data_IF_608365325770
#
_entry.id   IF_608365325770
#
_cell.length_a   1.000
_cell.length_b   1.000
_cell.length_c   1.000
_cell.angle_alpha   90.00
_cell.angle_beta   90.00
_cell.angle_gamma   90.00
#
_symmetry.space_group_name_H-M   'P 1'
#
loop_
_entity.id
_entity.type
_entity.pdbx_description
1 polymer ?
#
# COMPACT_ATOMS: atom_id res chain seq x y z
N UNK A 1 -16.99 -12.58 -7.16
CA UNK A 1 -15.77 -12.06 -6.37
C UNK A 1 -15.01 -11.15 -6.88
N UNK A 2 -14.43 -10.29 -6.17
CA UNK A 2 -13.43 -9.27 -6.72
C UNK A 2 -12.57 -9.55 -7.36
N UNK A 3 -12.29 -9.44 -8.52
CA UNK A 3 -11.42 -10.42 -9.27
C UNK A 3 -10.37 -9.06 -10.48
N UNK A 4 -10.51 -8.04 -10.72
CA UNK A 4 -10.38 -7.30 -11.24
C UNK A 4 -10.75 -5.19 -10.75
N UNK A 5 -10.18 -4.69 -11.15
CA UNK A 5 -10.47 -3.02 -10.79
C UNK A 5 -12.17 -3.22 -10.98
N UNK A 6 -12.69 -3.55 -12.26
CA UNK A 6 -14.62 -2.62 -12.73
C UNK A 6 -15.45 -4.16 -11.45
N UNK A 7 -15.08 -4.86 -11.12
CA UNK A 7 -15.83 -5.74 -10.30
C UNK A 7 -16.08 -4.94 -8.68
N UNK A 8 -15.41 -3.64 -8.72
CA UNK A 8 -15.56 -2.67 -7.34
C UNK A 8 -16.49 -2.01 -8.09
N UNK A 9 -17.57 -1.55 -9.30
CA UNK A 9 -18.67 -1.16 -9.66
C UNK A 9 -19.94 -1.46 -9.49
N UNK A 10 -19.63 -2.79 -8.79
CA UNK A 10 -20.73 -4.14 -8.90
C UNK A 10 -21.81 -3.33 -7.99
N UNK A 11 -23.16 -3.43 -7.86
CA UNK A 11 -23.80 -3.10 -6.81
C UNK A 11 -23.48 -3.78 -5.18
N UNK A 12 -23.43 -4.99 -5.20
CA UNK A 12 -22.82 -5.95 -3.96
C UNK A 12 -21.57 -5.11 -3.29
N UNK A 13 -20.86 -3.96 -4.04
CA UNK A 13 -19.54 -3.70 -3.49
C UNK A 13 -19.75 -1.89 -3.14
N UNK A 14 -20.48 -1.65 -1.83
CA UNK A 14 -21.13 -0.25 -1.45
C UNK A 14 -20.00 0.19 -1.11
N UNK A 15 -18.70 0.20 0.07
CA UNK A 15 -18.04 0.86 0.37
C UNK A 15 -16.54 0.27 0.55
N UNK A 16 -15.68 0.96 -0.12
CA UNK A 16 -14.57 0.67 0.04
C UNK A 16 -13.22 1.34 0.59
N UNK A 17 -12.59 0.90 1.26
CA UNK A 17 -12.00 1.63 2.26
C UNK A 17 -10.40 1.79 1.38
N UNK A 18 -9.51 3.07 1.27
CA UNK A 18 -8.50 3.09 1.32
C UNK A 18 -7.96 4.17 1.87
N UNK A 19 -6.27 4.15 2.23
CA UNK A 19 -5.58 5.39 2.28
C UNK A 19 -6.29 6.94 2.09
N UNK A 20 -6.46 8.15 2.77
CA UNK A 20 -6.95 9.45 1.96
C UNK A 20 -5.96 9.49 0.68
N UNK A 21 -7.09 9.62 -0.52
CA UNK A 21 -6.76 9.73 -2.00
C UNK A 21 -5.77 10.95 -2.01
N UNK A 22 -5.85 11.95 -1.02
CA UNK A 22 -5.52 13.33 -1.36
C UNK A 22 -4.31 13.50 -0.79
N UNK A 23 -3.74 12.51 0.55
CA UNK A 23 -2.89 12.89 1.88
C UNK A 23 -2.22 11.19 1.67
N UNK A 24 -2.59 10.67 1.92
CA UNK A 24 -1.78 9.43 2.59
C UNK A 24 -1.42 8.26 0.67
N UNK A 25 0.25 8.16 0.90
CA UNK A 25 0.56 7.63 -0.10
C UNK A 25 -0.39 6.30 -0.60
N UNK A 26 -0.66 5.63 -0.17
CA UNK A 26 -1.31 4.20 0.05
C UNK A 26 -2.74 4.54 -1.07
N UNK A 27 -2.98 5.64 -0.15
CA UNK A 27 -4.27 6.39 -0.55
C UNK A 27 -4.65 6.59 -2.03
N UNK A 28 -3.22 7.56 -2.80
CA UNK A 28 -3.07 8.74 -3.78
C UNK A 28 -2.58 7.42 -4.95
N UNK A 29 -2.02 5.95 -4.64
CA UNK A 29 -1.08 5.39 -5.54
C UNK A 29 -3.06 4.35 -5.70
N UNK A 30 -3.47 4.22 -4.58
CA UNK A 30 -4.75 3.49 -4.86
C UNK A 30 -5.58 4.15 -6.18
N UNK A 31 -5.86 5.63 -5.87
CA UNK A 31 -6.57 6.37 -6.99
C UNK A 31 -5.86 6.58 -8.32
N UNK A 32 -4.66 6.66 -8.31
CA UNK A 32 -3.60 6.78 -9.22
C UNK A 32 -3.90 5.71 -10.45
N UNK A 33 -4.06 4.05 -9.91
CA UNK A 33 -4.21 3.11 -10.08
C UNK A 33 -5.91 2.82 -10.94
N UNK A 34 -6.63 3.10 -10.17
CA UNK A 34 -8.03 3.45 -10.10
C UNK A 34 -8.35 3.94 -11.49
N UNK A 35 -8.07 5.43 -11.19
CA UNK A 35 -7.99 6.32 -12.65
C UNK A 35 -7.69 5.92 -14.02
N UNK A 36 -6.40 5.79 -14.13
CA UNK A 36 -5.64 4.79 -15.26
C UNK A 36 -6.14 3.60 -15.61
N UNK A 37 -6.94 2.97 -14.39
CA UNK A 37 -8.12 1.61 -15.16
C UNK A 37 -9.46 2.47 -15.06
N UNK A 38 -9.66 3.96 -15.40
CA UNK A 38 -10.97 4.30 -16.13
C UNK A 38 -11.98 4.25 -15.17
N UNK A 39 -12.31 3.34 -13.49
CA UNK A 39 -13.06 3.21 -12.93
C UNK A 39 -13.23 4.26 -11.41
N UNK A 40 -12.14 5.14 -11.26
CA UNK A 40 -12.07 6.25 -10.51
C UNK A 40 -13.12 7.48 -10.15
N UNK A 41 -13.80 7.97 -11.43
CA UNK A 41 -15.02 8.48 -11.29
C UNK A 41 -16.17 7.95 -10.90
N UNK A 42 -16.13 6.74 -11.12
CA UNK A 42 -17.69 5.96 -10.37
C UNK A 42 -16.92 5.70 -9.58
N UNK A 43 -16.40 4.90 -8.56
CA UNK A 43 -15.86 4.70 -7.54
C UNK A 43 -15.62 5.35 -6.25
N UNK A 44 -15.53 7.15 -6.57
CA UNK A 44 -14.97 7.87 -5.78
C UNK A 44 -16.58 8.07 -4.85
N UNK A 45 -17.69 7.90 -4.75
CA UNK A 45 -18.77 7.97 -4.18
C UNK A 45 -18.97 6.77 -2.98
N UNK A 46 -18.44 5.80 -3.46
CA UNK A 46 -18.31 4.36 -2.36
C UNK A 46 -16.84 4.10 -1.76
N UNK A 47 -16.35 5.16 -1.68
CA UNK A 47 -14.90 5.21 -1.38
C UNK A 47 -15.00 6.20 0.43
N UNK A 48 -14.51 5.05 1.53
CA UNK A 48 -14.42 5.68 2.92
C UNK A 48 -12.30 5.93 3.37
N UNK A 49 -12.22 6.93 2.54
CA UNK A 49 -10.53 7.66 3.72
C UNK A 49 -10.59 7.45 5.00
N UNK A 50 -9.26 7.19 5.03
CA UNK A 50 -8.84 6.64 5.77
C UNK A 50 -7.28 6.76 6.19
N UNK A 51 -6.72 7.66 7.51
CA UNK A 51 -6.11 8.11 8.21
C UNK A 51 -4.76 7.18 7.74
N UNK A 52 -4.63 6.22 7.37
CA UNK A 52 -3.28 5.06 7.09
C UNK A 52 -4.02 3.99 6.25
N UNK A 53 -3.34 3.10 5.88
CA UNK A 53 -3.70 1.83 5.13
C UNK A 53 -3.72 0.84 5.55
N UNK A 54 -3.37 0.51 7.13
CA UNK A 54 -3.68 0.03 8.07
C UNK A 54 -5.28 -0.07 8.50
N UNK A 55 -5.51 1.29 8.63
CA UNK A 55 -7.00 1.47 9.09
C UNK A 55 -8.17 1.34 8.05
N UNK A 56 -7.77 1.30 6.95
CA UNK A 56 -8.72 0.58 5.89
C UNK A 56 -8.02 -0.55 6.26
N UNK A 57 -7.27 -1.52 6.01
CA UNK A 57 -7.10 -2.70 6.06
C UNK A 57 -8.04 -3.44 7.74
N UNK A 58 -8.05 -2.57 8.80
CA UNK A 58 -8.84 -2.59 9.92
C UNK A 58 -10.65 -2.74 9.74
N UNK A 59 -10.64 -1.79 8.69
CA UNK A 59 -12.15 -1.75 8.52
C UNK A 59 -12.79 -2.72 7.62
N UNK A 60 -11.84 -3.50 6.82
CA UNK A 60 -12.10 -5.10 6.08
C UNK A 60 -12.46 -5.96 7.12
N UNK A 61 -11.33 -6.10 7.74
CA UNK A 61 -11.76 -7.42 8.80
C UNK A 61 -12.79 -6.90 9.67
N UNK A 62 -13.36 -5.61 10.21
CA UNK A 62 -14.30 -5.67 10.85
C UNK A 62 -15.50 -5.63 9.95
N UNK A 63 -15.69 -5.96 8.77
CA UNK A 63 -16.71 -6.21 7.92
C UNK A 63 -17.44 -4.49 7.70
N UNK A 64 -17.06 -3.89 8.01
CA UNK A 64 -17.51 -2.47 7.66
C UNK A 64 -17.85 -1.73 6.66
N UNK A 65 -16.83 -2.53 5.52
CA UNK A 65 -16.52 -2.04 4.48
C UNK A 65 -16.40 -3.44 3.50
N UNK A 66 -17.07 -3.59 1.90
CA UNK A 66 -16.97 -4.81 1.09
C UNK A 66 -15.52 -5.02 0.54
N UNK A 67 -14.63 -4.24 0.84
CA UNK A 67 -13.32 -4.20 -0.20
C UNK A 67 -12.41 -3.10 0.50
N UNK A 68 -10.87 -3.28 0.57
CA UNK A 68 -9.98 -2.23 0.76
C UNK A 68 -8.82 -2.45 -0.25
N UNK A 69 -8.10 -1.31 -0.23
CA UNK A 69 -6.74 -1.16 -1.31
C UNK A 69 -5.61 -1.04 -0.24
N UNK A 70 -5.06 -1.96 0.02
CA UNK A 70 -3.51 -2.07 1.21
C UNK A 70 -2.12 -2.67 0.33
N UNK A 71 -1.20 -2.33 0.77
CA UNK A 71 -0.04 -3.01 0.49
C UNK A 71 -0.07 -4.63 0.82
N UNK A 72 0.17 -5.36 0.20
CA UNK A 72 0.93 -6.70 0.34
C UNK A 72 1.25 -6.78 1.70
N UNK A 73 2.46 -6.03 1.97
CA UNK A 73 2.46 -6.92 3.08
C UNK A 73 1.51 -6.50 4.41
N UNK A 74 0.94 -5.66 4.17
CA UNK A 74 0.35 -4.95 5.27
C UNK A 74 -0.63 -6.33 5.55
N UNK A 75 -1.13 -6.99 4.79
CA UNK A 75 -2.00 -8.02 4.65
C UNK A 75 -1.79 -9.43 5.36
N UNK A 76 -0.22 -9.78 5.06
CA UNK A 76 0.54 -10.77 5.72
C UNK A 76 0.41 -11.55 6.43
N UNK A 77 -0.74 -10.73 7.67
CA UNK A 77 -0.71 -11.38 9.21
C UNK A 77 -1.96 -10.95 9.55
N UNK A 78 -2.90 -10.63 8.25
CA UNK A 78 -4.28 -11.00 8.46
C UNK A 78 -4.98 -12.48 8.77
N UNK A 79 -5.84 -12.59 9.59
CA UNK A 79 -6.63 -13.65 9.01
C UNK A 79 -8.31 -13.80 9.00
N UNK A 80 -8.31 -12.84 8.91
CA UNK A 80 -10.08 -12.27 9.07
C UNK A 80 -10.17 -11.56 7.37
N UNK A 81 -9.08 -11.13 6.19
CA UNK A 81 -8.98 -10.45 5.22
C UNK A 81 -8.24 -11.37 4.17
N UNK A 82 -8.74 -11.39 2.99
CA UNK A 82 -8.50 -12.12 2.06
C UNK A 82 -7.77 -11.58 0.73
N UNK A 83 -6.65 -11.56 0.01
CA UNK A 83 -6.16 -10.53 -1.06
C UNK A 83 -7.56 -11.53 -2.00
N UNK A 84 -8.26 -10.51 -2.76
CA UNK A 84 -9.45 -10.55 -3.32
C UNK A 84 -9.11 -10.42 -5.06
N UNK A 85 -7.95 -9.45 -4.99
CA UNK A 85 -7.24 -9.48 -6.44
C UNK A 85 -5.67 -8.68 -6.41
N UNK A 86 -4.68 -9.16 -6.69
CA UNK A 86 -3.34 -9.22 -6.46
C UNK A 86 -2.97 -7.80 -7.79
N UNK A 87 -2.61 -6.41 -7.55
CA UNK A 87 -2.33 -5.46 -8.42
C UNK A 87 -0.93 -5.67 -9.00
N UNK A 88 -0.55 -5.99 -10.69
CA UNK A 88 0.81 -6.27 -11.28
C UNK A 88 1.47 -5.40 -11.18
N UNK A 89 2.68 -5.76 -11.04
CA UNK A 89 4.00 -4.37 -10.51
C UNK A 89 4.01 -3.59 -11.64
N UNK A 90 3.96 -4.12 -12.95
CA UNK A 90 4.39 -3.06 -14.04
C UNK A 90 3.26 -2.54 -14.30
N UNK A 91 1.51 -2.36 -13.94
CA UNK A 91 0.28 -2.05 -13.99
C UNK A 91 0.00 -0.95 -12.30
N UNK A 92 0.39 -0.92 -11.84
CA UNK A 92 0.34 -0.25 -10.86
C UNK A 92 1.39 1.02 -10.34
N UNK A 93 0.74 2.12 -9.42
CA UNK A 93 2.26 2.86 -9.51
C UNK A 93 3.62 2.41 -9.00
N UNK A 94 4.52 3.14 -9.13
CA UNK A 94 5.97 3.12 -8.59
C UNK A 94 6.14 2.97 -7.19
N UNK A 95 5.82 2.09 -6.38
CA UNK A 95 5.70 2.56 -4.93
C UNK A 95 7.66 2.81 -4.29
N UNK A 96 7.73 3.50 -3.97
CA UNK A 96 8.89 3.48 -3.37
C UNK A 96 9.87 4.01 -2.19
N UNK A 97 10.47 3.62 -1.58
CA UNK A 97 10.57 4.49 0.07
C UNK A 97 11.96 4.78 0.09
N UNK A 98 12.00 5.86 -0.51
CA UNK A 98 13.34 6.81 0.05
C UNK A 98 13.56 6.35 1.61
N UNK A 99 15.23 6.87 1.67
CA UNK A 99 15.71 6.43 2.96
C UNK A 99 16.77 7.65 2.73
N UNK A 100 16.68 8.59 3.52
CA UNK A 100 18.19 9.77 3.88
C UNK A 100 18.68 9.86 4.96
N UNK A 101 19.61 10.60 4.93
CA UNK A 101 20.16 10.84 7.01
C UNK A 101 19.87 12.24 6.51
N UNK A 102 18.98 13.03 7.91
CA UNK A 102 18.97 14.08 8.65
C UNK A 102 20.56 15.04 8.10
N UNK A 103 19.90 16.70 7.88
CA UNK A 103 20.89 17.26 7.95
C UNK A 103 21.09 17.39 9.59
N UNK A 104 20.04 17.43 10.03
CA UNK A 104 20.86 17.82 11.63
C UNK A 104 20.41 16.20 12.32
N UNK A 105 21.25 15.22 12.74
CA UNK A 105 20.44 14.52 13.19
C UNK A 105 21.54 14.38 14.71
N UNK A 106 20.93 14.22 15.80
CA UNK A 106 20.74 14.05 17.14
C UNK A 106 22.29 13.26 17.47
N UNK A 107 22.66 12.10 16.51
CA UNK A 107 23.19 11.21 16.02
C UNK A 107 23.80 11.10 14.80
N UNK A 108 25.09 11.98 14.23
CA UNK A 108 25.44 11.75 13.00
C UNK A 108 26.08 10.24 12.84
N UNK A 109 26.62 9.94 13.67
CA UNK A 109 27.66 8.69 13.61
C UNK A 109 26.63 7.65 13.25
N UNK A 110 25.94 7.16 14.43
CA UNK A 110 24.94 6.16 14.59
C UNK A 110 23.78 6.46 12.66
N UNK A 111 23.74 7.67 12.74
CA UNK A 111 22.18 7.69 11.56
C UNK A 111 23.09 7.12 10.22
N UNK A 112 24.46 7.90 9.96
CA UNK A 112 25.35 7.16 8.83
C UNK A 112 25.38 5.57 8.80
N UNK A 113 26.04 5.35 10.16
CA UNK A 113 26.33 3.76 10.28
C UNK A 113 24.69 2.39 9.74
N UNK A 114 23.55 3.28 10.34
CA UNK A 114 21.90 3.06 10.17
C UNK A 114 21.92 2.90 8.94
N UNK A 115 22.13 3.69 8.06
CA UNK A 115 21.65 3.87 6.86
C UNK A 115 22.47 3.55 5.79
N UNK A 116 24.39 3.28 5.80
CA UNK A 116 25.09 2.18 5.48
C UNK A 116 24.36 0.67 5.49
N UNK A 117 23.96 0.66 6.65
CA UNK A 117 23.17 -0.89 7.30
C UNK A 117 22.11 -1.26 6.44
N UNK A 118 21.54 -0.20 5.86
CA UNK A 118 20.18 -0.39 5.48
C UNK A 118 20.31 -0.95 3.71
N UNK A 119 22.15 -0.44 3.49
CA UNK A 119 22.36 -1.09 1.92
C UNK A 119 22.76 -2.13 1.86
N UNK A 120 22.83 -2.67 2.94
CA UNK A 120 23.85 -4.36 3.07
C UNK A 120 22.63 -5.55 1.97
N UNK A 121 23.21 -6.52 1.88
CA UNK A 121 22.65 -7.34 1.75
C UNK A 121 21.84 -7.87 2.61
N UNK A 122 22.23 -8.09 3.69
CA UNK A 122 21.53 -8.44 5.11
C UNK A 122 20.22 -7.63 5.15
N UNK A 123 20.09 -6.01 4.98
CA UNK A 123 19.29 -5.62 5.17
C UNK A 123 18.05 -5.80 4.07
N UNK A 124 18.63 -5.94 3.14
CA UNK A 124 17.76 -6.55 2.01
C UNK A 124 16.81 -7.47 2.26
N UNK A 125 17.57 -8.64 2.86
CA UNK A 125 16.59 -9.66 2.92
C UNK A 125 16.11 -9.95 4.07
N UNK A 126 16.06 -9.12 4.90
CA UNK A 126 15.12 -8.51 5.95
C UNK A 126 13.65 -7.66 4.85
N UNK A 127 14.29 -7.14 4.12
CA UNK A 127 12.87 -6.49 3.53
C UNK A 127 11.92 -7.27 2.89
N UNK A 128 12.89 -8.49 2.15
CA UNK A 128 12.11 -9.31 0.89
C UNK A 128 11.35 -10.17 2.11
N UNK A 129 12.28 -10.68 3.02
CA UNK A 129 11.36 -11.07 4.34
C UNK A 129 9.63 -11.12 4.23
N UNK A 130 9.86 -9.29 4.44
CA UNK A 130 8.52 -8.74 5.07
C UNK A 130 7.68 -8.47 4.05
N UNK A 131 8.15 -8.82 2.51
CA UNK A 131 7.21 -8.77 1.34
C UNK A 131 8.24 -7.07 0.56
N UNK A 132 8.98 -6.44 0.99
CA UNK A 132 9.58 -5.66 0.03
C UNK A 132 9.82 -6.11 -0.98
N UNK A 133 10.25 -5.59 -2.74
CA UNK A 133 11.14 -5.40 -3.31
C UNK A 133 12.31 -4.69 -3.09
N UNK A 134 13.70 -5.21 -3.47
CA UNK A 134 14.77 -4.75 -3.48
C UNK A 134 14.50 -4.09 -4.77
N UNK A 135 15.58 -2.59 -4.34
CA UNK A 135 16.19 -1.69 -6.04
C UNK A 135 17.48 -1.70 -6.22
N UNK A 136 18.60 -2.36 -5.15
CA UNK A 136 19.48 -2.89 -5.41
C UNK A 136 19.62 -3.66 -6.25
N UNK A 137 20.22 -3.50 -7.30
CA UNK A 137 20.80 -4.54 -8.80
C UNK A 137 21.91 -5.61 -7.69
N UNK A 138 21.66 -6.57 -8.13
CA UNK A 138 23.08 -7.43 -7.88
C UNK A 138 23.91 -7.76 -8.66
#
# INVERSE_FOLDING_TARGET
>A
GISRPDDLIAQSVRRIALGDPEAVPGGVYAREYLDKEGVWDVLKSKVVPTRNVRAALRAVEAGTVDAGVVYRTDIRRSVDAVIAFDIPVGRGPRIIYPAAVSTEPPNPESAVQFFSFLQTAKAQQIFEAYGFISLLAH
#
